data_IF_325875251109
#
_entry.id   IF_325875251109
#
_cell.length_a   1.000
_cell.length_b   1.000
_cell.length_c   1.000
_cell.angle_alpha   90.00
_cell.angle_beta   90.00
_cell.angle_gamma   90.00
#
_symmetry.space_group_name_H-M   'P 1'
#
loop_
_entity.id
_entity.type
_entity.pdbx_description
1 polymer ?
#
# COMPACT_ATOMS: atom_id res chain seq x y z
N UNK A 1 22.76 16.04 -9.86
CA UNK A 1 21.86 15.08 -9.42
C UNK A 1 22.06 14.70 -8.07
N UNK A 2 21.37 14.54 -7.02
CA UNK A 2 21.44 14.32 -5.48
C UNK A 2 21.64 12.80 -5.37
N UNK A 3 22.43 13.05 -4.22
CA UNK A 3 22.61 11.61 -3.65
C UNK A 3 22.26 11.34 -2.32
N UNK A 4 21.78 9.98 -1.98
CA UNK A 4 21.23 9.94 -0.65
C UNK A 4 21.90 8.79 0.18
N UNK A 5 22.36 8.71 1.44
CA UNK A 5 23.14 7.58 2.18
C UNK A 5 21.73 6.13 2.21
N UNK A 6 22.35 5.48 2.29
CA UNK A 6 21.15 4.74 3.04
C UNK A 6 20.42 4.64 4.32
N UNK A 7 19.38 4.45 4.35
CA UNK A 7 18.33 4.58 5.20
C UNK A 7 19.22 4.21 7.06
N UNK A 8 18.97 4.76 7.93
CA UNK A 8 19.28 4.22 9.33
C UNK A 8 18.08 3.97 10.36
N UNK A 9 17.99 3.19 10.69
CA UNK A 9 16.72 3.20 11.61
C UNK A 9 17.33 4.01 12.91
N UNK A 10 16.24 4.37 13.42
CA UNK A 10 16.60 4.83 14.94
C UNK A 10 15.92 3.71 15.81
N UNK A 11 16.27 3.58 17.04
CA UNK A 11 15.92 2.64 18.01
C UNK A 11 14.64 2.21 18.09
N UNK A 12 14.04 3.15 18.02
CA UNK A 12 12.36 3.40 18.33
C UNK A 12 12.04 2.30 17.60
N UNK A 13 12.13 2.86 16.34
CA UNK A 13 12.16 2.34 14.89
C UNK A 13 12.89 0.33 14.57
N UNK A 14 13.84 0.12 15.25
CA UNK A 14 14.70 -1.20 15.50
C UNK A 14 13.66 -1.90 16.01
N UNK A 15 13.35 -1.09 17.24
CA UNK A 15 12.77 -2.09 18.32
C UNK A 15 11.16 -1.86 18.05
N UNK A 16 10.26 -1.42 16.84
CA UNK A 16 9.09 -1.63 16.21
C UNK A 16 8.83 -2.76 15.52
N UNK A 17 10.10 -2.77 14.27
CA UNK A 17 10.63 -3.37 13.41
C UNK A 17 10.80 -4.88 14.14
N UNK A 18 11.45 -5.30 15.37
CA UNK A 18 11.79 -6.35 15.67
C UNK A 18 10.78 -6.85 16.26
N UNK A 19 9.41 -6.51 17.19
CA UNK A 19 8.14 -6.72 17.28
C UNK A 19 7.47 -7.20 16.40
N UNK A 20 7.59 -6.72 15.46
CA UNK A 20 6.82 -6.82 14.32
C UNK A 20 7.38 -8.19 13.91
N UNK A 21 8.74 -8.41 13.25
CA UNK A 21 9.39 -9.93 13.15
C UNK A 21 9.19 -10.85 13.64
N UNK A 22 8.60 -10.80 15.25
CA UNK A 22 7.98 -11.70 16.06
C UNK A 22 6.31 -11.71 15.83
N UNK A 23 5.93 -10.80 15.04
CA UNK A 23 4.75 -11.20 14.93
C UNK A 23 3.91 -10.17 16.26
N UNK A 24 4.82 -9.82 17.20
CA UNK A 24 4.05 -8.86 18.24
C UNK A 24 3.69 -7.65 17.97
N UNK A 25 3.88 -7.20 16.93
CA UNK A 25 3.67 -5.46 16.82
C UNK A 25 3.14 -5.44 15.07
N UNK A 26 2.08 -4.46 14.85
CA UNK A 26 1.59 -4.34 13.21
C UNK A 26 1.70 -3.12 13.43
N UNK A 27 1.97 -1.97 12.17
CA UNK A 27 2.49 -0.54 12.46
C UNK A 27 2.04 -0.62 11.27
N UNK A 28 1.96 0.85 10.63
CA UNK A 28 1.66 1.48 9.31
C UNK A 28 2.86 2.67 9.02
N UNK A 29 3.38 2.72 8.24
CA UNK A 29 4.73 3.70 7.66
C UNK A 29 3.30 5.06 7.14
N UNK A 30 3.95 5.83 7.74
CA UNK A 30 2.76 7.11 7.69
C UNK A 30 2.94 8.14 6.52
N UNK A 31 3.95 8.77 6.80
CA UNK A 31 4.50 9.98 6.04
C UNK A 31 5.90 10.10 6.03
N UNK A 32 6.53 10.73 5.31
CA UNK A 32 7.95 11.75 5.44
C UNK A 32 8.16 12.81 5.66
N UNK A 33 9.07 12.98 6.74
CA UNK A 33 9.45 14.84 6.66
C UNK A 33 10.89 15.20 6.16
N UNK A 34 10.91 16.11 5.99
CA UNK A 34 12.46 16.43 5.60
C UNK A 34 13.05 17.86 6.75
N UNK A 35 13.83 17.90 6.63
CA UNK A 35 14.92 19.05 7.09
C UNK A 35 15.64 19.74 6.00
N UNK A 36 16.05 21.02 6.49
CA UNK A 36 17.64 21.90 5.62
C UNK A 36 18.61 21.75 7.01
N UNK A 37 18.33 20.99 7.60
CA UNK A 37 19.30 21.05 8.50
C UNK A 37 20.45 20.09 8.72
N UNK A 38 21.87 20.57 8.50
CA UNK A 38 22.71 19.22 8.31
C UNK A 38 23.58 18.30 9.40
N UNK A 39 23.10 17.35 8.98
CA UNK A 39 22.99 16.29 10.04
C UNK A 39 24.24 15.23 10.03
N UNK A 40 24.82 16.00 8.87
CA UNK A 40 25.90 14.84 8.55
C UNK A 40 27.03 14.60 9.46
N UNK A 41 27.73 15.28 10.84
CA UNK A 41 28.75 15.11 11.61
C UNK A 41 27.99 14.15 13.04
N UNK A 42 26.82 13.68 12.67
CA UNK A 42 26.21 13.03 13.77
C UNK A 42 26.72 11.67 13.34
N UNK A 43 26.77 10.91 14.77
CA UNK A 43 27.51 9.73 14.91
C UNK A 43 25.77 8.37 14.20
N UNK A 44 26.35 7.20 13.69
CA UNK A 44 25.15 6.76 13.55
C UNK A 44 24.32 6.31 14.82
N UNK A 45 24.72 6.17 16.07
CA UNK A 45 24.47 6.27 17.56
C UNK A 45 23.50 7.20 17.51
N UNK A 46 23.92 8.69 17.08
CA UNK A 46 23.16 10.25 17.43
C UNK A 46 21.70 9.94 16.72
N UNK A 47 21.75 9.46 15.38
CA UNK A 47 21.35 9.63 14.27
C UNK A 47 20.11 7.93 14.61
N UNK A 48 20.17 6.96 15.17
CA UNK A 48 19.53 5.98 15.82
C UNK A 48 19.09 6.90 17.32
N UNK A 49 19.78 7.27 18.06
CA UNK A 49 18.60 8.29 19.24
C UNK A 49 18.13 8.66 18.78
N UNK A 50 17.70 9.66 17.54
CA UNK A 50 16.53 10.50 16.91
C UNK A 50 15.30 10.24 17.20
N UNK A 51 14.12 10.35 17.98
CA UNK A 51 13.11 10.89 18.38
C UNK A 51 12.13 11.62 17.12
N UNK A 52 12.32 12.24 16.37
CA UNK A 52 11.91 13.32 15.33
C UNK A 52 12.90 13.82 14.95
N UNK A 53 12.92 14.17 13.34
CA UNK A 53 13.65 14.93 12.63
C UNK A 53 13.38 16.56 13.45
N UNK A 54 15.04 17.04 13.21
CA UNK A 54 15.08 18.86 13.94
C UNK A 54 14.44 19.93 12.84
N UNK A 55 13.72 20.47 13.30
CA UNK A 55 13.34 21.61 12.42
C UNK A 55 12.70 21.27 11.12
N UNK A 56 11.59 20.04 10.96
CA UNK A 56 10.68 19.75 9.93
C UNK A 56 10.03 20.99 9.14
N UNK A 57 11.23 21.15 7.70
CA UNK A 57 10.46 21.94 7.03
C UNK A 57 9.45 21.47 5.79
N UNK A 58 9.38 20.31 6.25
CA UNK A 58 7.91 19.72 4.80
C UNK A 58 8.11 18.60 5.08
N UNK A 59 6.49 17.94 5.47
CA UNK A 59 5.92 16.79 4.81
C UNK A 59 6.05 15.97 3.34
N UNK A 60 6.59 15.11 3.51
CA UNK A 60 6.66 13.90 1.82
C UNK A 60 5.13 13.32 2.29
N UNK A 61 5.05 12.67 1.26
CA UNK A 61 3.96 11.86 1.26
C UNK A 61 4.37 10.72 0.91
N UNK A 62 3.62 9.27 1.13
CA UNK A 62 4.16 7.86 0.40
C UNK A 62 3.12 7.89 -1.03
N UNK A 63 3.71 7.53 -2.05
CA UNK A 63 3.29 7.54 -3.26
C UNK A 63 3.47 5.67 -4.15
N UNK A 64 3.97 5.00 -3.24
CA UNK A 64 4.45 3.69 -4.11
C UNK A 64 5.12 2.51 -2.73
N UNK A 65 4.64 1.46 -2.60
CA UNK A 65 5.43 0.61 -2.27
C UNK A 65 6.53 -0.58 -3.18
N UNK A 66 7.71 -0.54 -2.99
CA UNK A 66 8.21 -1.67 -4.04
C UNK A 66 8.99 -3.06 -3.28
N UNK A 67 8.78 -4.27 -3.45
CA UNK A 67 9.37 -4.91 -2.93
C UNK A 67 11.14 -4.92 -3.19
N UNK A 68 11.90 -5.12 -1.58
CA UNK A 68 13.39 -5.15 -2.04
C UNK A 68 13.71 -6.00 -2.63
N UNK A 69 14.54 -6.18 -3.55
CA UNK A 69 14.91 -7.52 -4.41
C UNK A 69 16.09 -8.26 -3.93
N UNK A 70 16.53 -7.21 -2.91
CA UNK A 70 17.54 -8.36 -1.89
C UNK A 70 16.86 -8.91 -0.92
N UNK A 71 16.05 -8.35 -0.14
CA UNK A 71 15.60 -8.76 0.95
C UNK A 71 13.84 -8.45 1.07
N UNK A 72 13.18 -9.10 0.15
CA UNK A 72 11.89 -9.25 0.05
C UNK A 72 11.03 -9.03 1.47
N UNK A 73 11.12 -10.26 2.06
CA UNK A 73 10.10 -10.47 3.42
C UNK A 73 10.64 -9.53 4.58
N UNK A 74 11.81 -9.06 4.45
CA UNK A 74 12.59 -7.87 5.67
C UNK A 74 12.57 -6.57 5.69
N UNK A 75 12.70 -5.85 4.42
CA UNK A 75 12.67 -4.54 3.74
C UNK A 75 11.42 -3.89 3.01
N UNK A 76 10.81 -2.77 2.53
CA UNK A 76 9.87 -2.81 1.91
C UNK A 76 10.45 -0.91 1.29
N UNK A 77 11.14 -1.19 0.12
CA UNK A 77 11.15 -0.28 -0.74
C UNK A 77 10.13 1.06 -0.81
N UNK A 78 10.27 2.32 0.11
CA UNK A 78 8.83 3.36 0.16
C UNK A 78 8.78 4.46 -0.89
N UNK A 79 8.37 4.79 -1.76
CA UNK A 79 8.56 6.00 -2.71
C UNK A 79 7.42 7.33 -2.04
N UNK A 80 8.71 7.77 -1.59
CA UNK A 80 8.61 9.34 -1.40
C UNK A 80 8.28 10.35 -2.31
N UNK A 81 7.16 11.57 -1.86
CA UNK A 81 7.10 12.72 -2.97
C UNK A 81 7.38 13.75 -2.03
N UNK A 82 8.07 14.50 -2.72
CA UNK A 82 8.18 15.96 -2.19
C UNK A 82 7.88 17.17 -3.35
N UNK A 83 6.76 18.21 -2.79
CA UNK A 83 6.34 19.17 -3.48
C UNK A 83 6.48 20.89 -3.00
N UNK A 84 7.14 21.41 -4.28
CA UNK A 84 7.49 22.89 -3.76
C UNK A 84 6.44 23.59 -3.30
N UNK A 85 4.76 23.19 -3.28
CA UNK A 85 3.74 24.26 -3.65
C UNK A 85 3.72 24.73 -1.76
N UNK A 86 3.91 24.31 -1.04
CA UNK A 86 3.90 24.74 0.10
C UNK A 86 4.91 25.64 0.73
N UNK A 87 5.87 25.59 -0.02
CA UNK A 87 7.46 26.14 0.13
C UNK A 87 7.63 27.59 -0.07
N UNK A 88 7.94 28.29 1.00
CA UNK A 88 7.70 29.88 1.10
C UNK A 88 9.08 30.39 0.96
N UNK A 89 10.44 29.20 1.61
CA UNK A 89 11.54 29.67 0.94
C UNK A 89 12.49 28.22 1.09
N UNK A 90 12.92 28.35 -0.67
CA UNK A 90 13.91 27.28 -0.87
C UNK A 90 15.21 26.85 0.14
N UNK A 91 14.94 25.33 -0.23
CA UNK A 91 16.04 24.88 1.01
C UNK A 91 16.47 23.48 0.86
N UNK A 92 17.69 23.56 0.81
CA UNK A 92 18.40 21.76 0.41
C UNK A 92 17.63 20.83 1.59
N UNK A 93 17.00 19.71 0.50
CA UNK A 93 16.69 18.27 1.49
C UNK A 93 17.55 17.87 1.80
N UNK A 94 18.83 18.06 3.26
CA UNK A 94 20.01 17.10 3.44
C UNK A 94 19.55 16.35 4.38
N UNK A 95 18.29 16.24 5.18
CA UNK A 95 17.80 14.45 5.43
C UNK A 95 16.28 14.33 5.45
N UNK A 96 16.19 13.17 5.52
CA UNK A 96 14.47 13.31 5.37
C UNK A 96 13.83 12.06 6.57
N UNK A 97 13.69 11.70 7.07
CA UNK A 97 12.70 11.28 8.13
C UNK A 97 11.73 10.92 7.64
N UNK A 98 11.33 9.14 8.48
CA UNK A 98 10.32 8.17 7.78
C UNK A 98 9.39 8.23 9.31
N UNK A 99 8.37 8.06 8.87
CA UNK A 99 7.55 8.12 10.52
C UNK A 99 6.36 6.64 10.37
N UNK A 100 6.16 6.18 11.13
CA UNK A 100 5.52 5.04 11.42
C UNK A 100 4.47 4.98 12.81
N UNK A 101 3.41 4.47 12.93
CA UNK A 101 2.16 4.64 14.01
C UNK A 101 2.01 2.99 14.23
N UNK A 102 2.57 2.50 15.55
CA UNK A 102 2.21 0.82 15.96
C UNK A 102 0.31 1.11 16.18
N UNK A 103 -0.24 0.29 15.40
CA UNK A 103 -1.78 -0.31 15.56
C UNK A 103 -2.22 -0.33 17.41
N UNK A 104 -3.39 0.42 17.47
CA UNK A 104 -3.90 0.73 18.86
C UNK A 104 -2.78 1.77 19.50
N UNK A 105 -1.81 2.79 18.76
CA UNK A 105 -1.07 3.81 19.75
C UNK A 105 -1.66 4.95 18.83
N UNK A 106 -1.63 6.05 19.35
CA UNK A 106 -2.29 7.46 18.63
C UNK A 106 -0.91 7.72 18.13
N UNK A 107 0.40 7.63 18.35
CA UNK A 107 1.56 8.75 18.61
C UNK A 107 2.25 7.85 17.53
N UNK A 108 2.45 9.03 16.60
CA UNK A 108 4.01 8.76 15.54
C UNK A 108 5.30 8.50 16.04
N UNK A 109 5.84 7.48 15.81
CA UNK A 109 7.78 7.67 15.74
C UNK A 109 8.43 7.89 14.23
N UNK A 110 9.50 8.61 14.71
CA UNK A 110 10.44 8.89 13.77
C UNK A 110 11.16 7.18 13.48
N UNK A 111 10.81 6.53 12.46
CA UNK A 111 11.05 5.30 12.12
C UNK A 111 12.50 4.38 12.07
N UNK A 112 13.20 6.38 10.43
CA UNK A 112 14.45 5.63 10.13
C UNK A 112 14.59 7.02 9.48
N UNK A 113 15.96 7.50 8.90
CA UNK A 113 16.26 8.55 8.47
C UNK A 113 17.34 8.07 7.38
N UNK A 114 17.22 9.33 6.62
CA UNK A 114 18.04 8.69 5.10
C UNK A 114 19.10 10.83 5.03
N UNK A 115 20.25 10.27 4.84
CA UNK A 115 20.75 11.64 4.57
C UNK A 115 21.41 12.03 3.78
N UNK A 116 21.50 12.95 2.55
CA UNK A 116 21.76 13.51 1.49
C UNK A 116 23.60 13.43 1.93
N UNK A 117 24.18 12.86 0.90
CA UNK A 117 25.49 13.28 0.28
C UNK A 117 25.81 14.25 -0.77
N UNK A 118 24.51 14.53 -1.63
CA UNK A 118 24.35 15.42 -2.71
C UNK A 118 22.87 15.85 -1.93
N UNK A 119 22.69 17.12 -1.22
CA UNK A 119 21.12 17.41 -1.64
C UNK A 119 20.40 17.78 -2.63
N UNK A 120 19.05 17.54 -2.61
CA UNK A 120 18.34 18.48 -3.66
C UNK A 120 17.96 19.33 -3.47
N UNK A 121 17.85 20.62 -4.03
CA UNK A 121 17.47 21.74 -3.49
C UNK A 121 15.83 22.02 -4.19
N UNK A 122 15.01 22.01 -2.90
CA UNK A 122 13.64 22.20 -3.53
C UNK A 122 13.14 23.69 -3.49
N UNK A 123 13.22 24.33 -4.48
CA UNK A 123 12.69 25.90 -4.51
C UNK A 123 11.67 25.83 -3.64
N UNK A 124 11.16 27.72 -3.59
CA UNK A 124 9.91 28.21 -3.09
C UNK A 124 8.45 28.04 -4.26
N UNK A 125 7.94 28.44 -3.94
CA UNK A 125 6.58 28.44 -5.12
C UNK A 125 6.10 29.55 -5.60
N UNK A 126 7.21 30.54 -5.21
CA UNK A 126 6.93 32.01 -5.55
C UNK A 126 6.74 32.20 -7.49
N UNK A 127 7.12 31.15 -8.03
CA UNK A 127 7.05 31.19 -9.60
C UNK A 127 5.91 30.45 -9.93
N UNK A 128 5.39 29.66 -9.09
CA UNK A 128 3.96 29.07 -9.30
C UNK A 128 4.27 28.22 -10.35
N UNK A 129 5.50 27.39 -10.28
CA UNK A 129 6.39 26.42 -10.80
C UNK A 129 6.35 25.26 -10.02
N UNK A 130 5.66 24.05 -10.22
CA UNK A 130 6.01 23.21 -9.48
C UNK A 130 6.61 21.80 -9.58
N UNK A 131 7.43 22.17 -9.09
CA UNK A 131 8.46 20.84 -8.71
C UNK A 131 8.41 20.22 -7.81
N UNK A 132 8.84 18.77 -8.45
CA UNK A 132 8.47 17.28 -7.54
C UNK A 132 10.03 16.65 -7.67
N UNK A 133 10.38 16.10 -6.51
CA UNK A 133 11.15 15.41 -6.31
C UNK A 133 10.74 13.59 -5.47
N UNK A 134 11.06 13.01 -6.06
CA UNK A 134 10.62 11.72 -5.37
C UNK A 134 12.04 10.86 -5.35
N UNK A 135 11.65 10.05 -4.04
CA UNK A 135 12.93 9.21 -3.87
C UNK A 135 12.38 8.15 -3.16
N UNK A 136 13.65 6.88 -3.55
CA UNK A 136 12.78 5.57 -3.02
C UNK A 136 13.83 5.38 -1.82
N UNK A 137 13.90 5.38 -1.06
CA UNK A 137 13.86 4.68 0.56
C UNK A 137 13.54 3.02 1.13
N UNK A 138 14.70 2.21 0.71
CA UNK A 138 14.48 0.70 1.47
C UNK A 138 14.43 1.16 3.26
N UNK A 139 13.65 0.22 3.51
CA UNK A 139 13.27 0.10 4.96
C UNK A 139 12.99 -1.26 5.65
N UNK A 140 13.67 -1.75 6.59
CA UNK A 140 13.95 -2.11 7.47
C UNK A 140 12.59 -2.58 8.57
N UNK A 141 11.22 -3.41 7.89
CA UNK A 141 10.32 -3.89 8.44
C UNK A 141 10.07 -5.13 9.32
N UNK A 142 11.48 -6.04 9.14
CA UNK A 142 11.36 -7.28 10.22
C UNK A 142 10.29 -8.46 9.39
N UNK A 143 9.23 -8.13 9.17
CA UNK A 143 8.38 -8.58 8.37
C UNK A 143 7.24 -8.24 7.61
N UNK A 144 7.07 -8.22 6.41
CA UNK A 144 6.14 -7.46 5.59
C UNK A 144 4.87 -7.61 5.75
N UNK A 145 4.66 -8.43 6.59
CA UNK A 145 3.38 -9.17 6.83
C UNK A 145 2.66 -8.48 7.76
N UNK A 146 3.39 -7.95 8.65
CA UNK A 146 3.00 -7.20 9.85
C UNK A 146 2.86 -5.37 9.49
N UNK A 147 3.39 -5.15 8.12
CA UNK A 147 3.24 -4.08 8.07
C UNK A 147 2.74 -3.06 6.68
N UNK A 148 1.73 -2.34 7.09
CA UNK A 148 0.95 -1.21 5.90
C UNK A 148 1.56 -0.32 5.83
N UNK A 149 1.46 0.09 4.48
CA UNK A 149 1.81 1.76 4.46
C UNK A 149 0.78 2.31 4.14
N UNK A 150 0.67 3.56 4.36
CA UNK A 150 -0.57 4.65 3.74
C UNK A 150 -0.36 5.34 3.01
N UNK A 151 -0.41 4.83 1.40
CA UNK A 151 -0.40 5.69 0.38
C UNK A 151 -1.43 6.43 0.47
N UNK A 152 -1.21 7.91 -0.05
CA UNK A 152 -1.84 8.76 -0.56
C UNK A 152 -2.08 9.28 -1.72
N UNK A 153 -2.86 8.89 -2.60
CA UNK A 153 -2.94 8.92 -4.21
C UNK A 153 -3.51 10.34 -4.45
N UNK A 154 -3.74 11.32 -3.86
CA UNK A 154 -4.72 12.56 -4.06
C UNK A 154 -4.37 13.72 -4.98
N UNK A 155 -2.85 13.39 -5.79
CA UNK A 155 -2.02 13.93 -6.94
C UNK A 155 -2.17 13.46 -8.09
N UNK A 156 -1.90 11.55 -8.45
CA UNK A 156 -1.88 11.02 -9.56
C UNK A 156 -1.96 9.62 -9.14
N UNK A 157 -2.98 8.45 -9.09
CA UNK A 157 -2.19 7.28 -8.82
C UNK A 157 -0.88 7.26 -10.11
N UNK A 158 0.44 6.80 -9.85
CA UNK A 158 1.06 6.37 -11.03
C UNK A 158 0.23 5.29 -11.66
N UNK A 159 0.64 4.93 -12.99
CA UNK A 159 0.11 3.84 -13.77
C UNK A 159 0.93 2.44 -13.30
N UNK A 160 2.03 2.24 -12.78
CA UNK A 160 2.36 1.15 -11.80
C UNK A 160 1.64 1.16 -10.92
N UNK A 161 1.22 1.78 -9.80
CA UNK A 161 0.75 1.60 -9.20
C UNK A 161 -0.70 0.96 -9.18
N UNK A 162 -1.74 1.44 -10.40
CA UNK A 162 -2.82 1.37 -11.38
C UNK A 162 -3.06 -0.16 -11.74
N UNK A 163 -1.64 -0.43 -12.21
CA UNK A 163 -1.79 -2.02 -13.14
C UNK A 163 -1.03 -2.79 -12.42
N UNK A 164 -0.49 -2.87 -10.68
CA UNK A 164 -0.36 -3.58 -9.91
C UNK A 164 -1.36 -4.16 -9.17
N UNK A 165 -2.25 -2.88 -8.66
CA UNK A 165 -3.63 -3.09 -8.17
C UNK A 165 -4.62 -3.75 -8.88
N UNK A 166 -4.71 -3.35 -10.09
CA UNK A 166 -5.54 -4.41 -11.05
C UNK A 166 -4.97 -5.80 -11.15
N UNK A 167 -3.69 -5.91 -11.29
CA UNK A 167 -3.39 -7.04 -11.33
C UNK A 167 -3.11 -8.50 -10.28
N UNK A 168 -3.51 -7.44 -8.70
CA UNK A 168 -4.18 -8.44 -7.81
C UNK A 168 -5.80 -8.67 -7.63
N UNK A 169 -6.81 -8.40 -9.01
CA UNK A 169 -7.76 -8.30 -9.03
C UNK A 169 -7.69 -9.85 -9.29
N UNK A 170 -8.40 -10.74 -8.32
CA UNK A 170 -9.33 -12.18 -9.14
C UNK A 170 -10.53 -11.47 -9.93
N UNK A 171 -11.01 -12.34 -11.07
CA UNK A 171 -11.82 -12.13 -11.46
C UNK A 171 -12.98 -13.46 -11.48
N UNK A 172 -12.64 -14.63 -10.59
CA UNK A 172 -12.82 -15.83 -10.47
C UNK A 172 -13.47 -15.39 -8.86
N UNK A 173 -13.26 -14.86 -8.28
CA UNK A 173 -13.88 -14.71 -6.57
C UNK A 173 -14.97 -13.80 -6.66
N UNK A 174 -15.21 -13.33 -7.43
CA UNK A 174 -16.46 -12.25 -7.46
C UNK A 174 -17.77 -12.67 -8.30
N UNK A 175 -17.81 -14.02 -9.08
CA UNK A 175 -18.99 -14.81 -9.74
C UNK A 175 -18.73 -16.44 -8.38
N UNK A 176 -19.52 -16.65 -7.55
CA UNK A 176 -19.42 -17.77 -7.43
C UNK A 176 -20.65 -18.90 -7.85
N UNK A 177 -20.23 -19.74 -8.42
CA UNK A 177 -21.27 -20.68 -9.41
C UNK A 177 -22.72 -20.85 -9.55
N UNK A 178 -23.27 -20.00 -7.72
CA UNK A 178 -24.60 -19.82 -7.68
C UNK A 178 -25.27 -18.37 -8.50
N UNK A 179 -23.91 -17.38 -8.57
CA UNK A 179 -24.29 -16.03 -9.26
C UNK A 179 -24.33 -16.63 -10.58
N UNK A 180 -23.88 -17.52 -11.26
CA UNK A 180 -23.95 -17.82 -12.84
C UNK A 180 -24.98 -18.29 -13.19
N UNK A 181 -25.68 -18.80 -12.02
CA UNK A 181 -27.28 -19.94 -11.99
C UNK A 181 -28.22 -18.86 -11.77
N UNK A 182 -28.02 -17.95 -11.31
CA UNK A 182 -29.34 -17.03 -10.74
C UNK A 182 -28.81 -15.75 -12.21
N UNK A 183 -28.24 -15.34 -12.72
CA UNK A 183 -28.18 -15.01 -14.17
C UNK A 183 -29.02 -15.72 -15.28
N UNK A 184 -28.43 -17.39 -14.99
CA UNK A 184 -29.17 -17.85 -15.97
C UNK A 184 -30.49 -18.17 -16.20
N UNK A 185 -30.91 -17.95 -14.53
CA UNK A 185 -32.16 -18.63 -14.46
C UNK A 185 -33.36 -17.61 -14.31
N UNK A 186 -32.67 -16.79 -14.07
CA UNK A 186 -33.75 -14.94 -13.44
C UNK A 186 -34.14 -14.65 -14.57
N UNK A 187 -33.52 -15.29 -16.50
CA UNK A 187 -34.27 -14.85 -17.89
C UNK A 187 -35.11 -15.57 -18.14
N UNK A 188 -36.81 -15.66 -17.39
CA UNK A 188 -37.95 -15.70 -18.29
C UNK A 188 -38.66 -17.42 -17.28
N UNK A 189 -39.41 -17.45 -16.67
CA UNK A 189 -40.89 -17.58 -16.79
C UNK A 189 -41.50 -17.58 -15.58
N UNK A 190 -42.12 -16.33 -15.41
CA UNK A 190 -43.61 -16.36 -15.08
C UNK A 190 -45.02 -16.74 -15.94
N UNK A 191 -45.69 -18.04 -15.41
CA UNK A 191 -47.02 -17.91 -15.44
C UNK A 191 -47.59 -17.92 -14.45
N UNK A 192 -48.68 -16.34 -13.99
CA UNK A 192 -49.52 -17.02 -13.20
C UNK A 192 -50.65 -17.68 -12.76
N UNK A 193 -50.68 -18.32 -11.80
CA UNK A 193 -52.07 -18.91 -11.40
C UNK A 193 -52.13 -20.10 -11.23
N UNK A 194 -52.60 -20.78 -9.83
CA UNK A 194 -52.88 -22.34 -9.95
C UNK A 194 -52.62 -22.52 -8.22
N UNK A 195 -53.08 -22.65 -7.13
CA UNK A 195 -53.13 -23.54 -6.08
C UNK A 195 -52.98 -24.90 -6.04
N UNK A 196 -52.41 -25.63 -5.52
CA UNK A 196 -52.55 -26.96 -4.55
C UNK A 196 -52.85 -28.46 -6.26
N UNK A 197 -51.76 -29.40 -5.91
CA UNK A 197 -52.41 -30.46 -5.23
C UNK A 197 -50.91 -31.42 -5.59
N UNK A 198 -51.02 -32.05 -4.02
CA UNK A 198 -50.37 -32.94 -3.06
C UNK A 198 -49.90 -34.28 -3.87
N UNK A 199 -49.03 -34.83 -3.28
CA UNK A 199 -48.42 -36.26 -2.86
C UNK A 199 -47.68 -36.88 -4.43
N UNK A 200 -46.35 -37.24 -3.57
CA UNK A 200 -45.74 -38.68 -3.52
C UNK A 200 -46.03 -40.12 -4.62
N UNK A 201 -45.40 -40.33 -4.98
CA UNK A 201 -44.98 -41.88 -5.58
C UNK A 201 -46.02 -42.28 -6.77
N UNK A 202 -45.40 -42.90 -7.49
CA UNK A 202 -46.14 -43.76 -8.90
C UNK A 202 -45.87 -42.33 -10.14
N UNK A 203 -45.46 -43.31 -11.42
CA UNK A 203 -44.96 -44.52 -11.75
C UNK A 203 -43.86 -44.28 -12.78
N UNK A 204 -43.25 -45.10 -12.68
CA UNK A 204 -42.33 -45.37 -13.96
C UNK A 204 -43.72 -46.05 -15.16
N UNK A 205 -43.18 -45.83 -16.15
CA UNK A 205 -44.04 -46.69 -17.91
C UNK A 205 -45.28 -46.49 -17.76
N UNK A 206 -46.14 -46.40 -18.58
CA UNK A 206 -47.24 -46.34 -19.71
C UNK A 206 -47.37 -44.81 -20.25
N UNK A 207 -47.88 -44.74 -21.70
CA UNK A 207 -47.76 -45.55 -22.79
C UNK A 207 -47.35 -44.20 -23.91
N UNK A 208 -47.09 -44.51 -24.93
CA UNK A 208 -46.70 -46.16 -25.85
C UNK A 208 -47.84 -45.67 -27.46
N UNK A 209 -46.82 -45.41 -28.05
CA UNK A 209 -47.27 -45.95 -29.77
C UNK A 209 -45.94 -45.95 -30.45
N UNK A 210 -44.94 -46.99 -30.58
CA UNK A 210 -45.82 -48.37 -31.79
C UNK A 210 -45.69 -47.45 -33.24
N UNK A 211 -44.62 -47.92 -34.25
CA UNK A 211 -44.37 -49.32 -33.99
C UNK A 211 -43.30 -49.54 -35.39
N UNK A 212 -42.67 -50.62 -35.57
CA UNK A 212 -42.71 -51.70 -36.45
C UNK A 212 -41.63 -51.70 -37.70
N UNK A 213 -40.56 -51.96 -38.14
CA UNK A 213 -40.34 -53.69 -38.52
C UNK A 213 -39.45 -53.16 -40.11
N UNK A 214 -38.82 -54.21 -40.63
CA UNK A 214 -38.55 -55.43 -40.26
C UNK A 214 -37.33 -55.65 -41.37
N UNK A 215 -36.52 -56.49 -41.00
CA UNK A 215 -35.67 -57.33 -41.80
C UNK A 215 -34.45 -56.40 -42.53
#
# INVERSE_FOLDING_TARGET
>A
MSKYNETVPTDVGLQLASRAANGQAKFTITRAASTADDLSKLTDKELQSLTAIPNEVQAGVITNIKDDPTNPNGAIGTELLFTNEKIEAGYNINAVGIYAKEDGQDNEILYAVTLAQQAEYMPDFADQVILQFKLTVYVIVGRTENVTVSINITEAATKEYVDEQIAKIDINDKLSEQDLRDIFLGGKAAPLMGYQIQNQHLRNLYLGGKAVGRN
#
